data_IF_334475303008
#
_entry.id   IF_334475303008
#
_cell.length_a   1.000
_cell.length_b   1.000
_cell.length_c   1.000
_cell.angle_alpha   90.00
_cell.angle_beta   90.00
_cell.angle_gamma   90.00
#
_symmetry.space_group_name_H-M   'P 1'
#
loop_
_entity.id
_entity.type
_entity.pdbx_description
1 polymer ?
#
# COMPACT_ATOMS: atom_id res chain seq x y z
N UNK A 1 1.57 -31.77 7.47
CA UNK A 1 0.61 -30.83 7.39
C UNK A 1 0.84 -29.85 8.61
N UNK A 2 0.86 -29.07 9.28
CA UNK A 2 0.56 -28.23 9.77
C UNK A 2 -0.73 -27.37 9.54
N UNK A 3 -1.96 -27.76 10.69
CA UNK A 3 -3.28 -27.07 10.24
C UNK A 3 -3.81 -25.54 9.76
N UNK A 4 -3.98 -25.65 8.66
CA UNK A 4 -4.48 -23.83 8.37
C UNK A 4 -4.96 -23.80 9.69
N UNK A 5 -6.12 -24.22 10.65
CA UNK A 5 -6.74 -23.61 11.04
C UNK A 5 -5.79 -22.61 12.41
N UNK A 6 -4.71 -22.73 12.48
CA UNK A 6 -3.82 -21.94 13.34
C UNK A 6 -3.69 -20.35 12.68
N UNK A 7 -3.63 -20.46 11.54
CA UNK A 7 -3.96 -18.89 10.62
C UNK A 7 -5.13 -17.88 11.09
N UNK A 8 -6.12 -19.05 10.78
CA UNK A 8 -7.32 -18.19 10.51
C UNK A 8 -7.16 -17.35 12.37
N UNK A 9 -6.98 -18.38 13.82
CA UNK A 9 -6.74 -18.01 14.68
C UNK A 9 -6.48 -16.12 15.12
N UNK A 10 -4.86 -15.92 14.19
CA UNK A 10 -4.11 -14.91 14.26
C UNK A 10 -5.42 -14.06 13.59
N UNK A 11 -6.13 -14.15 12.58
CA UNK A 11 -7.06 -13.07 11.81
C UNK A 11 -8.28 -12.77 12.87
N UNK A 12 -9.08 -13.65 13.40
CA UNK A 12 -9.89 -13.33 14.11
C UNK A 12 -9.19 -12.57 15.77
N UNK A 13 -8.14 -12.84 16.31
CA UNK A 13 -7.43 -11.80 17.27
C UNK A 13 -6.96 -10.34 16.97
N UNK A 14 -6.38 -10.55 15.57
CA UNK A 14 -6.78 -9.07 15.01
C UNK A 14 -7.82 -7.99 15.29
N UNK A 15 -8.83 -8.73 14.70
CA UNK A 15 -10.20 -7.71 14.57
C UNK A 15 -10.85 -7.83 15.92
N UNK A 16 -10.67 -8.61 16.49
CA UNK A 16 -11.53 -9.06 17.82
C UNK A 16 -10.64 -7.96 18.77
N UNK A 17 -9.53 -8.14 18.88
CA UNK A 17 -8.47 -6.85 19.31
C UNK A 17 -8.79 -5.59 19.44
N UNK A 18 -9.72 -5.21 18.25
CA UNK A 18 -8.96 -3.80 17.70
C UNK A 18 -10.46 -2.55 18.57
N UNK A 19 -9.23 -2.86 20.33
CA UNK A 19 -9.69 -1.18 21.14
C UNK A 19 -9.01 -0.06 20.41
N UNK A 20 -8.11 -0.72 19.59
CA UNK A 20 -7.34 0.43 18.46
C UNK A 20 -7.81 0.91 18.00
N UNK A 21 -7.98 2.28 17.02
CA UNK A 21 -8.56 3.09 15.88
C UNK A 21 -7.65 2.23 14.87
N UNK A 22 -8.27 2.98 13.40
CA UNK A 22 -8.36 2.60 12.38
C UNK A 22 -6.42 2.85 12.17
N UNK A 23 -6.03 2.39 11.36
CA UNK A 23 -4.27 2.58 11.21
C UNK A 23 -3.97 2.90 9.25
N UNK A 24 -3.47 3.70 8.73
CA UNK A 24 -2.99 4.00 7.83
C UNK A 24 -1.13 3.98 7.75
N UNK A 25 -1.08 3.30 6.50
CA UNK A 25 0.46 3.75 6.36
C UNK A 25 0.62 3.78 5.19
N UNK A 26 1.59 4.79 5.06
CA UNK A 26 1.92 4.96 3.56
C UNK A 26 3.72 5.04 3.44
N UNK A 27 3.87 4.68 1.88
CA UNK A 27 5.34 3.97 1.54
C UNK A 27 6.03 4.98 1.00
N UNK A 28 6.70 6.11 0.84
CA UNK A 28 7.56 6.65 -0.26
C UNK A 28 8.66 6.35 -1.03
N UNK A 29 8.28 5.91 -2.35
CA UNK A 29 9.40 5.08 -3.27
C UNK A 29 10.32 6.16 -3.97
N UNK A 30 10.31 7.50 -3.58
CA UNK A 30 11.23 8.26 -3.72
C UNK A 30 12.92 8.51 -2.69
N UNK A 31 13.85 8.52 -3.59
CA UNK A 31 14.85 8.43 -2.60
C UNK A 31 14.90 10.07 -2.06
N UNK A 32 14.12 10.70 -2.49
CA UNK A 32 14.42 12.89 -2.36
C UNK A 32 13.53 12.98 -1.40
N UNK A 33 14.02 13.20 0.37
CA UNK A 33 14.00 13.50 1.25
C UNK A 33 13.56 15.17 0.93
N UNK A 34 12.05 15.02 1.02
CA UNK A 34 10.67 16.45 1.20
C UNK A 34 10.70 16.95 -0.05
N UNK A 35 10.65 15.84 -1.29
CA UNK A 35 10.21 15.33 -2.19
C UNK A 35 9.20 15.54 -2.98
N UNK A 36 8.80 15.35 -4.04
CA UNK A 36 7.21 15.61 -4.34
C UNK A 36 6.55 14.45 -4.02
N UNK A 37 6.63 13.41 -4.10
CA UNK A 37 6.01 12.15 -3.56
C UNK A 37 5.67 12.46 -2.01
N UNK A 38 6.67 12.56 -1.10
CA UNK A 38 6.80 12.49 0.16
C UNK A 38 5.37 13.69 0.40
N UNK A 39 5.97 15.03 -0.49
CA UNK A 39 4.40 15.86 -0.17
C UNK A 39 3.13 15.24 0.19
N UNK A 40 3.18 14.86 -1.24
CA UNK A 40 1.46 14.74 -1.83
C UNK A 40 1.28 13.46 -0.77
N UNK A 41 2.30 12.52 -0.46
CA UNK A 41 1.78 11.15 0.17
C UNK A 41 1.39 11.64 1.96
N UNK A 42 1.93 13.00 2.09
CA UNK A 42 1.70 14.11 3.62
C UNK A 42 0.23 14.11 3.20
N UNK A 43 0.31 15.19 2.23
CA UNK A 43 -1.23 15.80 2.14
C UNK A 43 -2.25 14.24 1.81
N UNK A 44 -2.26 13.61 1.14
CA UNK A 44 -3.33 12.42 1.60
C UNK A 44 -3.49 11.83 3.23
N UNK A 45 -2.31 11.68 3.90
CA UNK A 45 -2.50 11.54 5.05
C UNK A 45 -3.12 12.25 6.03
N UNK A 46 -2.91 13.83 5.77
CA UNK A 46 -3.79 14.64 6.73
C UNK A 46 -5.31 14.61 6.98
N UNK A 47 -5.98 14.00 6.15
CA UNK A 47 -7.38 13.92 6.51
C UNK A 47 -7.94 12.62 7.13
N UNK A 48 -7.11 11.67 6.94
CA UNK A 48 -7.08 10.37 7.59
C UNK A 48 -6.66 11.05 9.33
N UNK A 49 -5.38 11.52 9.47
CA UNK A 49 -5.31 11.71 10.88
C UNK A 49 -6.58 12.93 11.49
N UNK A 50 -6.89 13.46 10.65
CA UNK A 50 -7.99 14.45 11.17
C UNK A 50 -9.42 13.55 11.33
N UNK A 51 -9.55 12.71 10.65
CA UNK A 51 -10.46 11.96 11.12
C UNK A 51 -10.42 10.61 12.26
N UNK A 52 -8.89 10.60 12.94
CA UNK A 52 -8.60 10.16 14.33
C UNK A 52 -7.94 8.59 13.63
N UNK A 53 -7.55 8.48 12.59
CA UNK A 53 -6.78 7.18 12.14
C UNK A 53 -5.20 7.39 12.54
N UNK A 54 -4.86 6.42 12.95
CA UNK A 54 -3.23 6.03 13.43
C UNK A 54 -2.84 6.63 12.12
N UNK A 55 -1.63 7.34 11.47
CA UNK A 55 -0.45 7.34 10.21
C UNK A 55 0.13 7.24 10.18
N UNK A 56 0.78 6.47 9.46
CA UNK A 56 2.54 6.08 9.56
C UNK A 56 3.73 6.32 8.44
N UNK A 57 4.15 6.67 8.34
CA UNK A 57 4.64 7.26 6.92
C UNK A 57 6.23 6.76 6.81
N UNK A 58 6.54 5.68 5.77
CA UNK A 58 7.63 4.88 5.85
C UNK A 58 8.88 5.63 4.43
N UNK A 59 9.82 5.40 4.60
CA UNK A 59 10.92 5.92 3.23
C UNK A 59 11.58 4.65 2.99
N UNK A 60 10.86 4.48 1.46
CA UNK A 60 11.61 3.39 0.93
C UNK A 60 12.62 3.44 -0.29
N UNK A 61 12.35 4.62 -0.65
CA UNK A 61 13.49 4.97 -1.80
C UNK A 61 14.57 5.53 -1.42
N UNK A 62 15.64 4.92 -2.08
CA UNK A 62 17.20 4.91 -1.38
C UNK A 62 17.75 3.73 -0.16
N UNK A 63 16.91 3.27 0.20
CA UNK A 63 16.94 1.54 1.13
C UNK A 63 17.06 0.78 0.00
N UNK A 64 18.19 -0.25 0.19
CA UNK A 64 18.47 -1.28 0.02
C UNK A 64 17.47 -2.18 0.21
N UNK A 65 16.66 -3.05 -1.05
CA UNK A 65 15.86 -3.84 -1.20
C UNK A 65 15.83 -4.64 -2.89
N UNK A 66 16.10 -5.99 -2.47
CA UNK A 66 15.97 -6.64 -3.90
C UNK A 66 14.64 -7.09 -4.07
N UNK A 67 13.99 -7.28 -5.50
CA UNK A 67 13.08 -7.63 -6.12
C UNK A 67 12.96 -9.33 -5.89
N UNK A 68 11.32 -9.29 -6.19
CA UNK A 68 11.32 -11.31 -5.81
C UNK A 68 12.27 -11.80 -6.83
N UNK A 69 12.69 -12.67 -6.43
CA UNK A 69 13.77 -13.59 -7.14
C UNK A 69 13.10 -15.43 -7.57
N UNK A 70 11.89 -15.22 -7.52
CA UNK A 70 10.55 -16.27 -7.73
C UNK A 70 11.34 -17.56 -6.98
N UNK A 71 11.79 -17.56 -5.63
CA UNK A 71 12.49 -18.85 -5.42
C UNK A 71 11.19 -19.98 -4.19
N UNK A 72 9.98 -18.99 -4.53
CA UNK A 72 8.43 -19.89 -3.84
C UNK A 72 8.40 -20.63 -2.45
N UNK A 73 9.63 -19.90 -1.94
CA UNK A 73 10.10 -20.15 -0.21
C UNK A 73 8.74 -19.70 0.47
N UNK A 74 8.19 -18.82 -0.08
CA UNK A 74 7.03 -18.20 1.23
C UNK A 74 5.36 -18.58 1.03
N UNK A 75 5.65 -20.22 0.17
CA UNK A 75 4.54 -21.18 0.03
C UNK A 75 5.07 -22.25 0.94
N UNK A 76 6.03 -22.22 0.77
CA UNK A 76 6.52 -23.27 2.00
C UNK A 76 6.75 -23.17 3.20
N UNK A 77 6.78 -21.74 3.44
CA UNK A 77 7.03 -21.38 5.37
C UNK A 77 5.34 -20.78 5.52
N UNK A 78 4.97 -20.24 4.86
CA UNK A 78 3.32 -19.45 5.17
C UNK A 78 3.86 -19.18 6.17
N UNK A 79 4.18 -18.25 6.14
CA UNK A 79 4.53 -17.37 7.84
C UNK A 79 4.13 -16.05 7.56
N UNK A 80 3.63 -15.82 6.70
CA UNK A 80 3.71 -14.64 6.77
C UNK A 80 4.60 -13.10 6.24
N UNK A 81 6.30 -13.68 5.74
CA UNK A 81 7.14 -13.41 5.14
C UNK A 81 7.80 -13.63 3.96
N UNK A 82 8.71 -13.34 3.72
CA UNK A 82 9.29 -13.80 2.74
C UNK A 82 10.87 -14.21 3.49
N UNK A 83 11.57 -15.21 2.45
CA UNK A 83 12.52 -15.63 3.07
C UNK A 83 13.71 -15.04 3.26
N UNK A 84 13.83 -14.15 2.26
CA UNK A 84 14.88 -13.00 1.71
C UNK A 84 14.68 -12.10 2.96
N UNK A 85 15.58 -12.33 4.43
CA UNK A 85 15.87 -11.59 5.50
C UNK A 85 17.11 -10.21 5.46
N UNK A 86 17.73 -9.92 4.39
CA UNK A 86 19.02 -9.10 4.55
C UNK A 86 18.37 -7.80 4.29
N UNK A 87 17.02 -7.55 3.69
CA UNK A 87 16.56 -6.22 3.59
C UNK A 87 15.53 -5.78 4.23
N UNK A 88 14.96 -4.39 4.21
CA UNK A 88 14.14 -4.03 4.59
C UNK A 88 12.57 -4.55 4.71
N UNK A 89 12.51 -5.35 3.26
CA UNK A 89 11.16 -5.60 3.10
C UNK A 89 9.83 -6.17 3.96
N UNK A 90 10.35 -7.26 5.09
CA UNK A 90 9.93 -7.70 5.61
C UNK A 90 9.04 -6.74 7.22
N UNK A 91 10.36 -5.55 7.44
CA UNK A 91 9.90 -5.01 8.19
C UNK A 91 8.45 -3.84 7.95
N UNK A 92 8.47 -4.02 6.57
CA UNK A 92 7.57 -2.52 6.04
C UNK A 92 6.43 -3.64 5.62
N UNK A 93 6.27 -4.52 5.11
CA UNK A 93 5.19 -5.27 5.07
C UNK A 93 4.91 -5.85 6.17
N UNK A 94 5.15 -5.95 7.06
CA UNK A 94 5.07 -6.43 8.51
C UNK A 94 3.82 -5.06 9.04
N UNK A 95 4.27 -3.83 8.76
CA UNK A 95 3.51 -2.09 9.51
C UNK A 95 2.17 -2.55 8.08
N UNK A 96 2.25 -3.10 6.92
CA UNK A 96 1.34 -3.14 6.36
C UNK A 96 0.06 -4.51 6.59
N UNK A 97 0.83 -4.99 6.65
CA UNK A 97 -0.37 -5.83 7.63
C UNK A 97 -1.65 -5.67 8.69
N UNK A 98 -0.64 -4.86 9.69
CA UNK A 98 -1.29 -4.17 10.70
C UNK A 98 -2.11 -3.13 10.38
N UNK A 99 -2.17 -2.53 8.97
CA UNK A 99 -2.99 -1.59 8.57
C UNK A 99 -4.22 -1.72 8.21
N UNK A 100 -5.06 -0.76 8.31
CA UNK A 100 -6.19 -1.00 7.47
C UNK A 100 -5.97 -0.61 5.90
N UNK A 101 -5.88 0.75 5.84
CA UNK A 101 -4.97 1.12 4.65
C UNK A 101 -3.46 0.93 4.02
N UNK A 102 -3.27 1.34 2.98
CA UNK A 102 -2.05 1.38 1.81
C UNK A 102 -1.86 2.52 1.14
N UNK A 103 -1.01 2.92 1.30
CA UNK A 103 -1.15 4.20 0.43
C UNK A 103 0.73 4.37 -0.04
N UNK A 104 0.55 3.97 -1.57
CA UNK A 104 1.89 3.71 -2.19
C UNK A 104 2.48 4.87 -2.94
N UNK A 105 3.09 5.83 -2.79
CA UNK A 105 3.91 7.03 -3.51
C UNK A 105 4.93 6.63 -4.07
N UNK A 106 5.36 6.92 -5.73
CA UNK A 106 6.05 6.73 -6.62
C UNK A 106 6.48 7.89 -6.88
N UNK A 107 8.20 8.29 -7.17
CA UNK A 107 7.99 9.17 -8.54
C UNK A 107 7.60 8.71 -9.75
N UNK A 108 7.70 9.13 -11.07
CA UNK A 108 7.59 8.03 -12.75
C UNK A 108 9.26 8.66 -12.74
N UNK A 109 9.84 7.55 -12.91
CA UNK A 109 10.77 6.83 -13.15
C UNK A 109 10.89 5.59 -14.72
N UNK A 110 11.59 6.90 -15.92
CA UNK A 110 11.05 6.22 -17.20
C UNK A 110 9.84 5.53 -17.26
N UNK A 111 8.68 6.24 -16.97
CA UNK A 111 7.53 5.77 -17.46
C UNK A 111 6.81 5.02 -16.56
N UNK A 112 7.76 4.61 -15.31
CA UNK A 112 7.04 3.29 -14.27
C UNK A 112 7.39 4.39 -12.86
N UNK A 113 7.17 3.22 -12.42
CA UNK A 113 7.51 3.38 -10.71
C UNK A 113 8.80 3.27 -10.17
N UNK A 114 9.33 3.83 -9.33
CA UNK A 114 10.80 3.26 -9.04
C UNK A 114 11.54 2.50 -8.36
N UNK A 115 12.62 1.76 -8.80
CA UNK A 115 13.04 1.08 -9.07
C UNK A 115 13.17 0.03 -7.36
N UNK A 116 13.18 0.76 -6.27
CA UNK A 116 12.85 0.28 -5.01
C UNK A 116 11.21 -0.08 -4.83
N UNK A 117 10.24 0.69 -5.32
CA UNK A 117 8.91 0.42 -5.35
C UNK A 117 8.67 -0.94 -5.91
N UNK A 118 9.11 -0.76 -7.07
CA UNK A 118 8.87 -2.25 -8.18
C UNK A 118 9.10 -3.38 -7.07
N UNK A 119 10.58 -3.45 -6.44
CA UNK A 119 10.96 -4.59 -6.21
C UNK A 119 10.06 -4.80 -4.79
N UNK A 120 9.19 -4.07 -4.17
CA UNK A 120 8.81 -3.74 -2.84
C UNK A 120 6.93 -4.50 -3.18
N UNK A 121 6.61 -4.39 -4.48
CA UNK A 121 5.53 -4.27 -4.91
C UNK A 121 5.56 -6.00 -5.32
N UNK A 122 6.70 -6.70 -6.65
CA UNK A 122 6.30 -7.69 -6.79
C UNK A 122 6.86 -9.20 -5.95
N UNK A 123 7.30 -8.61 -4.34
CA UNK A 123 7.56 -9.15 -3.20
C UNK A 123 6.11 -9.24 -1.71
N UNK A 124 5.76 -8.01 -2.19
CA UNK A 124 4.29 -7.82 -1.26
C UNK A 124 3.19 -8.97 -2.09
N UNK A 125 2.86 -8.75 -3.32
CA UNK A 125 1.83 -9.05 -4.02
C UNK A 125 2.51 -11.05 -4.18
N UNK A 126 3.71 -11.35 -4.53
CA UNK A 126 3.92 -12.65 -4.16
C UNK A 126 3.69 -13.08 -2.77
N UNK A 127 4.21 -12.63 -1.56
CA UNK A 127 4.05 -13.12 -0.17
C UNK A 127 2.39 -12.97 0.14
N UNK A 128 1.68 -11.84 -0.89
CA UNK A 128 -0.12 -12.28 -0.14
C UNK A 128 -0.43 -13.32 -0.56
N UNK A 129 -0.37 -13.62 -1.91
CA UNK A 129 -0.74 -14.52 -2.96
C UNK A 129 -0.58 -15.76 -1.74
N UNK A 130 0.83 -16.31 -1.63
CA UNK A 130 1.21 -17.42 -0.99
C UNK A 130 0.71 -18.00 0.52
N UNK A 131 0.13 -16.46 0.95
CA UNK A 131 -0.50 -16.84 2.55
C UNK A 131 -1.64 -16.64 2.54
N UNK A 132 -2.61 -17.02 1.45
CA UNK A 132 -4.19 -17.05 1.06
C UNK A 132 -4.79 -15.86 1.29
N UNK A 133 -4.22 -14.55 0.29
CA UNK A 133 -4.66 -13.19 0.33
C UNK A 133 -4.50 -12.53 0.92
N UNK A 134 -3.32 -12.16 1.75
CA UNK A 134 -2.87 -11.20 3.29
C UNK A 134 -3.47 -9.61 3.13
N UNK A 135 -3.38 -9.34 1.35
CA UNK A 135 -3.70 -7.54 1.45
C UNK A 135 -5.48 -7.57 1.24
N UNK A 136 -5.87 -9.01 1.60
CA UNK A 136 -7.46 -8.88 0.83
C UNK A 136 -8.57 -8.24 1.97
N UNK A 137 -9.08 -6.90 1.40
CA UNK A 137 -10.28 -5.92 1.73
C UNK A 137 -9.50 -5.05 2.39
N UNK A 138 -7.81 -4.75 2.13
CA UNK A 138 -7.45 -3.24 3.10
C UNK A 138 -7.91 -2.35 2.05
N UNK A 139 -7.83 -1.08 2.22
CA UNK A 139 -8.09 0.22 1.29
C UNK A 139 -6.69 0.33 0.50
N UNK A 140 -6.82 0.82 -0.36
CA UNK A 140 -5.54 0.93 -1.33
C UNK A 140 -5.57 2.53 -1.89
N UNK A 141 -4.73 3.02 -2.27
CA UNK A 141 -4.41 4.38 -2.88
C UNK A 141 -2.65 4.14 -3.48
N UNK A 142 -3.05 4.31 -4.63
CA UNK A 142 -1.33 4.84 -5.45
C UNK A 142 -1.14 6.54 -5.33
N UNK A 143 -0.16 7.03 -5.31
CA UNK A 143 -0.05 8.30 -5.40
C UNK A 143 1.19 8.85 -6.24
N UNK A 144 1.37 8.94 -7.69
CA UNK A 144 2.37 9.35 -8.04
C UNK A 144 2.71 10.86 -7.81
N UNK A 145 4.07 11.21 -8.47
CA UNK A 145 4.89 12.55 -8.64
C UNK A 145 5.14 12.37 -9.88
N UNK A 146 5.02 13.24 -11.08
CA UNK A 146 5.16 13.36 -12.14
C UNK A 146 5.66 14.75 -12.97
N UNK A 147 6.83 14.58 -13.46
CA UNK A 147 7.26 15.97 -14.33
C UNK A 147 6.14 16.48 -15.84
N UNK A 148 5.91 15.36 -16.72
CA UNK A 148 4.95 15.49 -17.76
C UNK A 148 4.24 14.00 -18.14
N UNK A 149 5.11 13.26 -18.12
CA UNK A 149 4.43 11.79 -18.59
C UNK A 149 4.82 10.59 -17.95
N UNK A 150 4.10 9.81 -18.48
CA UNK A 150 4.29 8.69 -17.82
C UNK A 150 3.46 8.28 -16.66
N UNK A 151 2.61 9.11 -15.79
CA UNK A 151 2.36 9.42 -14.40
C UNK A 151 1.15 7.89 -14.48
N UNK A 152 0.43 7.86 -15.88
CA UNK A 152 -1.13 7.09 -15.51
C UNK A 152 -0.53 5.47 -15.73
N UNK A 153 0.93 4.94 -16.33
CA UNK A 153 1.72 3.55 -16.34
C UNK A 153 1.76 3.37 -14.61
N UNK A 154 2.71 4.37 -14.25
CA UNK A 154 3.22 4.41 -13.12
C UNK A 154 2.25 4.23 -12.06
N UNK A 155 0.65 4.41 -12.40
CA UNK A 155 -0.05 4.80 -11.32
C UNK A 155 -0.61 3.05 -11.71
N UNK A 156 -0.96 2.46 -12.75
CA UNK A 156 -1.46 1.20 -13.12
C UNK A 156 -0.49 0.43 -12.67
N UNK A 157 0.74 0.34 -12.60
CA UNK A 157 1.55 -0.52 -11.90
C UNK A 157 0.85 -0.79 -10.25
N UNK A 158 1.46 0.39 -9.41
CA UNK A 158 0.71 -0.17 -8.04
C UNK A 158 -0.59 -0.12 -8.37
N UNK A 159 -1.56 -0.26 -9.07
CA UNK A 159 -2.73 -0.53 -9.01
C UNK A 159 -3.37 -2.17 -9.03
N UNK A 160 -2.47 -2.26 -10.25
CA UNK A 160 -1.89 -3.83 -11.03
C UNK A 160 -2.18 -4.76 -9.34
N UNK A 161 -1.05 -4.31 -8.64
CA UNK A 161 -0.70 -5.12 -7.90
C UNK A 161 -2.14 -5.04 -6.43
N UNK A 162 -2.64 -4.02 -6.13
CA UNK A 162 -3.79 -3.76 -5.88
C UNK A 162 -4.73 -4.57 -6.12
N UNK A 163 -4.97 -4.78 -7.00
CA UNK A 163 -6.56 -5.24 -7.93
C UNK A 163 -6.07 -6.99 -7.73
N UNK A 164 -4.46 -7.49 -7.92
CA UNK A 164 -4.28 -8.65 -7.83
C UNK A 164 -4.24 -9.37 -6.65
N UNK A 165 -4.32 -8.24 -5.64
CA UNK A 165 -4.38 -8.59 -4.09
C UNK A 165 -5.26 -8.60 -3.55
N UNK A 166 -6.93 -8.31 -4.11
CA UNK A 166 -8.49 -7.92 -3.72
C UNK A 166 -8.47 -6.88 -2.74
N UNK A 167 -7.22 -6.00 -2.72
CA UNK A 167 -7.04 -4.60 -2.54
C UNK A 167 -7.97 -3.74 -2.76
N UNK A 168 -9.19 -2.90 -1.93
CA UNK A 168 -10.48 -2.02 -2.19
C UNK A 168 -9.61 -0.92 -2.87
N UNK A 169 -9.73 -0.60 -3.84
CA UNK A 169 -9.37 0.96 -4.10
C UNK A 169 -10.11 1.89 -4.84
N UNK A 170 -10.43 2.93 -3.89
CA UNK A 170 -11.43 3.88 -3.49
C UNK A 170 -10.96 5.03 -5.13
N UNK A 171 -11.70 5.71 -5.66
CA UNK A 171 -11.45 6.92 -6.33
C UNK A 171 -11.32 8.22 -5.75
N UNK A 172 -11.33 9.66 -6.53
CA UNK A 172 -10.90 10.73 -5.76
C UNK A 172 -11.52 11.35 -7.02
N UNK A 173 -11.42 12.68 -7.07
CA UNK A 173 -11.86 13.81 -7.74
C UNK A 173 -11.17 13.49 -8.72
N UNK A 174 -9.84 13.53 -9.42
CA UNK A 174 -9.35 12.51 -10.24
C UNK A 174 -8.38 12.09 -10.17
N UNK A 175 -7.45 11.61 -11.15
CA UNK A 175 -5.97 10.40 -10.69
C UNK A 175 -5.32 11.20 -9.94
N UNK A 176 -5.06 10.21 -8.87
CA UNK A 176 -3.46 10.68 -7.98
C UNK A 176 -2.27 10.91 -8.41
N UNK A 177 -2.74 11.86 -9.14
CA UNK A 177 -1.19 12.47 -9.92
C UNK A 177 -0.88 13.82 -9.19
N UNK A 178 0.33 14.07 -9.22
CA UNK A 178 0.99 15.70 -8.78
C UNK A 178 1.88 16.11 -9.60
N UNK A 179 2.10 16.81 -10.35
CA UNK A 179 2.77 17.74 -11.26
C UNK A 179 4.05 18.31 -10.37
N UNK A 180 5.39 18.19 -10.88
CA UNK A 180 6.50 18.71 -10.26
C UNK A 180 8.12 18.12 -11.06
N UNK A 181 8.41 19.39 -11.51
CA UNK A 181 10.28 18.74 -12.37
C UNK A 181 11.23 18.78 -10.29
N UNK A 182 11.28 19.68 -9.65
CA UNK A 182 11.94 20.57 -8.80
C UNK A 182 11.83 20.19 -7.57
N UNK A 183 12.38 19.76 -6.28
CA UNK A 183 12.16 19.43 -5.17
C UNK A 183 10.66 20.42 -4.54
N UNK A 184 9.38 19.88 -4.44
CA UNK A 184 8.74 21.42 -3.80
C UNK A 184 7.94 21.48 -4.94
N UNK A 185 7.76 21.39 -6.25
CA UNK A 185 7.26 22.17 -7.07
C UNK A 185 5.73 21.65 -7.53
N UNK A 186 5.22 20.58 -6.49
CA UNK A 186 4.04 19.71 -6.70
C UNK A 186 3.07 20.74 -5.93
N UNK A 187 3.71 21.66 -4.57
CA UNK A 187 2.82 22.38 -3.52
C UNK A 187 1.99 23.77 -4.86
N UNK A 188 2.89 23.87 -6.10
CA UNK A 188 1.82 24.89 -7.06
C UNK A 188 0.86 24.40 -7.71
N UNK A 189 0.71 22.44 -7.60
CA UNK A 189 -0.68 21.86 -8.50
C UNK A 189 -1.40 21.67 -7.45
N UNK A 190 -2.30 22.74 -7.92
CA UNK A 190 -3.68 22.41 -6.79
C UNK A 190 -4.81 21.83 -7.62
N UNK A 191 -4.54 21.33 -8.51
CA UNK A 191 -5.11 19.90 -8.90
C UNK A 191 -4.67 18.60 -8.08
N UNK A 192 -3.44 18.82 -8.20
CA UNK A 192 -2.78 17.01 -7.74
C UNK A 192 -2.76 17.21 -6.19
N UNK A 193 -3.14 18.65 -5.33
CA UNK A 193 -3.13 18.63 -4.12
C UNK A 193 -4.47 18.56 -3.67
N UNK A 194 -5.59 18.63 -4.37
CA UNK A 194 -7.13 18.30 -4.21
C UNK A 194 -7.40 17.39 -4.41
N UNK A 195 -6.42 16.38 -5.02
CA UNK A 195 -6.60 14.90 -5.47
C UNK A 195 -6.18 14.38 -3.88
N UNK A 196 -5.17 14.89 -3.40
CA UNK A 196 -4.79 13.79 -2.04
C UNK A 196 -5.70 14.65 -0.87
N UNK A 197 -5.93 15.20 -1.05
CA UNK A 197 -7.00 16.03 -0.07
C UNK A 197 -7.93 14.86 -0.03
N UNK A 198 -8.83 14.72 -0.81
CA UNK A 198 -9.90 13.67 -1.20
C UNK A 198 -10.05 12.54 -1.14
N UNK A 199 -8.73 11.54 -1.94
CA UNK A 199 -8.31 10.70 -1.79
C UNK A 199 -8.89 10.13 -0.14
N UNK A 200 -7.73 10.88 0.40
CA UNK A 200 -7.76 10.54 2.23
C UNK A 200 -9.04 10.90 2.47
N UNK A 201 -9.97 12.05 2.36
CA UNK A 201 -11.23 11.75 2.51
C UNK A 201 -11.91 10.75 2.87
N UNK A 202 -12.21 9.75 0.87
CA UNK A 202 -12.38 8.81 0.57
C UNK A 202 -12.49 7.59 1.37
N UNK A 203 -10.85 7.57 1.82
CA UNK A 203 -10.28 6.17 2.74
C UNK A 203 -10.90 6.50 4.05
N UNK A 204 -11.05 7.72 4.56
CA UNK A 204 -11.84 7.96 6.09
C UNK A 204 -12.71 7.31 6.24
N UNK A 205 -13.83 7.69 4.89
CA UNK A 205 -15.18 7.29 4.83
C UNK A 205 -15.27 6.21 4.56
N UNK A 206 -14.92 5.37 3.35
CA UNK A 206 -14.70 4.46 3.09
C UNK A 206 -13.87 2.82 4.30
N UNK A 207 -13.57 3.36 5.09
CA UNK A 207 -12.98 2.75 6.28
C UNK A 207 -13.90 2.72 7.37
N UNK A 208 -14.40 3.88 8.01
CA UNK A 208 -15.56 3.52 8.42
C UNK A 208 -16.44 2.67 8.02
N UNK A 209 -17.28 2.85 6.61
CA UNK A 209 -18.19 2.56 6.44
C UNK A 209 -18.13 0.82 6.57
N UNK A 210 -16.74 0.69 6.39
CA UNK A 210 -16.54 -1.02 6.28
C UNK A 210 -16.61 -1.53 7.19
N UNK A 211 -15.69 -0.78 8.54
CA UNK A 211 -15.53 -1.22 9.57
C UNK A 211 -16.50 -2.18 10.08
N UNK A 212 -17.61 -2.28 10.03
CA UNK A 212 -19.02 -2.98 10.82
C UNK A 212 -19.46 -4.82 9.92
N UNK A 213 -18.75 -4.34 8.61
CA UNK A 213 -18.70 -5.18 7.48
C UNK A 213 -18.07 -6.32 7.44
N UNK A 214 -16.20 -5.97 7.91
CA UNK A 214 -14.59 -6.51 7.65
C UNK A 214 -14.94 -8.02 7.79
N UNK A 215 -15.66 -8.22 8.90
CA UNK A 215 -15.74 -10.20 9.20
C UNK A 215 -16.86 -10.86 8.13
N UNK A 216 -17.67 -10.59 7.54
CA UNK A 216 -18.34 -10.36 6.50
C UNK A 216 -17.64 -10.62 4.86
N UNK A 217 -16.27 -9.80 5.20
CA UNK A 217 -15.65 -10.03 3.58
C UNK A 217 -15.37 -10.97 2.72
N UNK A 218 -15.72 -10.87 1.86
CA UNK A 218 -15.68 -12.39 0.65
C UNK A 218 -14.31 -13.18 0.94
N UNK A 219 -14.35 -14.14 1.58
CA UNK A 219 -13.25 -14.73 1.21
C UNK A 219 -12.45 -14.90 -0.08
N UNK A 220 -11.28 -15.14 -0.36
CA UNK A 220 -10.52 -15.84 -1.63
C UNK A 220 -11.27 -17.19 -1.88
N UNK A 221 -11.81 -17.38 -3.33
CA UNK A 221 -12.28 -18.70 -3.61
C UNK A 221 -11.14 -19.42 -3.86
N UNK A 222 -10.37 -20.66 -3.73
CA UNK A 222 -9.59 -21.21 -3.73
C UNK A 222 -9.84 -22.40 -4.32
N UNK A 223 -9.33 -22.28 -5.64
CA UNK A 223 -9.31 -23.27 -6.47
C UNK A 223 -8.79 -24.60 -6.04
N UNK A 224 -9.23 -25.58 -5.62
CA UNK A 224 -8.92 -26.99 -4.96
C UNK A 224 -8.54 -27.56 -6.39
N UNK A 225 -7.10 -27.58 -6.71
CA UNK A 225 -5.82 -28.13 -7.42
C UNK A 225 -5.92 -29.10 -7.06
#
# INVERSE_FOLDING_TARGET
>A
MLKVSTLYDLRFTIYEQQEGGMKAVAINGSPRKGGNTEILLKKVLEPLSAAGWETEFIQLGGKKIRGCSACSRCFDTNDARCSMKTDIFNEWFEKILASQAIILGTPTYFTDVSAEMKAFLDRAGLVSVANGGLLRGKIGAAVVAVRRGGGTHAFDTINHMFLMSGVIVPGSTYWNLGYGLDKGDVAGDAEGLRNMEDIGKTIAWLGAAMAPHMATYPKAITIET
#
